data_IF_554018932925
#
_entry.id   IF_554018932925
#
_cell.length_a   1.000
_cell.length_b   1.000
_cell.length_c   1.000
_cell.angle_alpha   90.00
_cell.angle_beta   90.00
_cell.angle_gamma   90.00
#
_symmetry.space_group_name_H-M   'P 1'
#
loop_
_entity.id
_entity.type
_entity.pdbx_description
1 polymer ?
#
# COMPACT_ATOMS: atom_id res chain seq x y z
N UNK A 1 -33.80 4.77 1.30
CA UNK A 1 -34.33 3.60 2.39
C UNK A 1 -34.85 3.40 3.43
N UNK A 2 -35.69 3.32 4.40
CA UNK A 2 -35.50 3.33 5.68
C UNK A 2 -35.43 2.28 6.06
N UNK A 3 -34.55 2.17 6.92
CA UNK A 3 -33.65 1.14 8.06
C UNK A 3 -34.23 0.93 9.31
N UNK A 4 -34.14 0.06 10.16
CA UNK A 4 -33.70 0.24 11.37
C UNK A 4 -32.59 -0.89 11.58
N UNK A 5 -31.50 -0.90 12.68
CA UNK A 5 -30.76 -1.57 12.75
C UNK A 5 -31.60 -2.53 13.27
N UNK A 6 -31.14 -4.15 14.07
CA UNK A 6 -29.65 -4.56 13.00
C UNK A 6 -29.75 -5.01 11.38
N UNK A 7 -30.97 -5.13 10.71
CA UNK A 7 -31.40 -5.01 9.42
C UNK A 7 -31.22 -4.10 8.77
N UNK A 8 -30.06 -3.95 8.66
CA UNK A 8 -29.37 -2.87 6.93
C UNK A 8 -29.78 -4.11 5.63
N UNK A 9 -30.97 -3.88 5.42
CA UNK A 9 -30.95 -4.25 4.10
C UNK A 9 -30.32 -3.48 2.94
N UNK A 10 -29.64 -4.28 1.91
CA UNK A 10 -29.10 -3.95 0.83
C UNK A 10 -30.11 -4.51 -0.53
N UNK A 11 -31.00 -3.58 -0.52
CA UNK A 11 -32.02 -4.00 -1.70
C UNK A 11 -32.61 -2.58 -2.82
N UNK A 12 -32.31 -2.89 -3.57
CA UNK A 12 -32.84 -2.12 -5.10
C UNK A 12 -31.39 -0.71 -4.87
N UNK A 13 -30.90 -1.15 -4.83
CA UNK A 13 -29.38 0.01 -5.22
C UNK A 13 -28.93 -0.40 -6.31
N UNK A 14 -28.54 1.00 -6.72
CA UNK A 14 -28.25 0.47 -8.42
C UNK A 14 -27.18 -0.68 -8.70
N UNK A 15 -27.19 -1.70 -9.44
CA UNK A 15 -26.61 -2.74 -10.17
C UNK A 15 -25.63 -1.84 -11.36
N UNK A 16 -24.32 -1.93 -11.30
CA UNK A 16 -23.50 -2.30 -12.12
C UNK A 16 -23.72 -2.78 -13.77
N UNK A 17 -23.78 -2.67 -14.31
CA UNK A 17 -24.39 -2.93 -15.90
C UNK A 17 -22.91 -3.42 -16.74
N UNK A 18 -22.71 -3.94 -17.60
CA UNK A 18 -21.61 -3.99 -18.43
C UNK A 18 -21.84 -3.62 -19.38
N UNK A 19 -21.44 -2.41 -20.33
CA UNK A 19 -21.65 -1.66 -21.45
C UNK A 19 -21.27 -2.69 -22.60
N UNK A 20 -22.34 -2.76 -22.91
CA UNK A 20 -22.35 -4.43 -23.97
C UNK A 20 -21.24 -3.82 -25.90
N UNK A 21 -21.10 -2.43 -25.78
CA UNK A 21 -20.76 -2.08 -26.44
C UNK A 21 -19.30 -1.61 -26.40
N UNK A 22 -18.84 -1.73 -25.33
CA UNK A 22 -17.84 -1.44 -24.74
C UNK A 22 -16.35 -2.06 -25.42
N UNK A 23 -14.98 -1.62 -25.55
CA UNK A 23 -14.01 -3.03 -26.11
C UNK A 23 -13.23 -2.92 -24.29
N UNK A 24 -13.70 -4.03 -23.87
CA UNK A 24 -13.01 -4.28 -22.17
C UNK A 24 -11.38 -4.57 -22.79
N UNK A 25 -10.90 -3.64 -21.74
CA UNK A 25 -9.90 -3.78 -21.69
C UNK A 25 -9.52 -4.98 -21.08
N UNK A 26 -9.41 -5.85 -21.59
CA UNK A 26 -8.27 -7.60 -21.14
C UNK A 26 -6.81 -6.76 -21.11
N UNK A 27 -6.42 -6.21 -20.01
CA UNK A 27 -5.86 -5.77 -19.92
C UNK A 27 -4.45 -6.28 -20.12
N UNK A 28 -3.94 -6.32 -21.79
CA UNK A 28 -3.05 -6.89 -22.25
C UNK A 28 -1.83 -7.33 -21.12
N UNK A 29 -1.97 -8.25 -20.60
CA UNK A 29 -0.60 -8.83 -19.91
C UNK A 29 0.68 -9.07 -20.17
N UNK A 30 1.18 -7.29 -20.16
CA UNK A 30 2.71 -7.26 -20.41
C UNK A 30 3.08 -8.61 -19.07
N UNK A 31 4.66 -8.27 -19.03
CA UNK A 31 5.46 -8.69 -18.05
C UNK A 31 4.67 -7.99 -16.12
N UNK A 32 3.26 -8.63 -16.16
CA UNK A 32 3.10 -8.45 -14.79
C UNK A 32 3.96 -9.09 -13.76
N UNK A 33 4.40 -8.03 -12.96
CA UNK A 33 5.18 -9.14 -11.65
C UNK A 33 3.86 -9.75 -11.19
N UNK A 34 4.47 -11.22 -10.12
CA UNK A 34 3.32 -11.46 -9.61
C UNK A 34 3.32 -11.73 -7.98
N UNK A 35 2.10 -11.29 -7.45
CA UNK A 35 2.70 -11.26 -5.66
C UNK A 35 2.53 -12.67 -5.61
N UNK A 36 3.82 -12.82 -4.54
CA UNK A 36 4.14 -14.33 -3.95
C UNK A 36 4.05 -13.64 -2.53
N UNK A 37 3.29 -13.86 -1.89
CA UNK A 37 3.16 -13.68 -0.06
C UNK A 37 3.80 -14.93 0.78
N UNK A 38 3.51 -15.14 1.84
CA UNK A 38 3.95 -15.88 2.93
C UNK A 38 2.28 -16.56 3.75
N UNK A 39 1.25 -16.46 2.99
CA UNK A 39 0.28 -16.78 3.26
C UNK A 39 0.11 -18.51 3.00
N UNK A 40 -0.31 -19.19 3.62
CA UNK A 40 -0.03 -20.30 3.89
C UNK A 40 -1.68 -21.63 3.75
N UNK A 41 -2.78 -20.75 4.52
CA UNK A 41 -4.06 -21.09 4.50
C UNK A 41 -4.93 -20.48 4.46
N UNK A 42 -6.06 -20.91 3.58
CA UNK A 42 -7.56 -19.91 3.52
C UNK A 42 -8.42 -21.28 3.47
N UNK A 43 -9.12 -20.50 4.98
CA UNK A 43 -10.53 -21.16 5.87
C UNK A 43 -11.16 -20.88 6.31
N UNK A 44 -12.74 -21.36 5.96
CA UNK A 44 -13.75 -20.74 5.91
C UNK A 44 -13.58 -19.81 7.92
N UNK A 45 -14.67 -18.64 7.71
CA UNK A 45 -14.42 -17.89 8.66
C UNK A 45 -16.62 -18.14 9.44
N UNK A 46 -16.67 -19.15 9.67
CA UNK A 46 -17.84 -19.87 10.51
C UNK A 46 -18.94 -18.78 10.91
N UNK A 47 -18.28 -18.19 11.79
CA UNK A 47 -18.57 -17.17 12.72
C UNK A 47 -18.98 -15.76 12.30
N UNK A 48 -18.47 -15.79 10.96
CA UNK A 48 -18.90 -14.35 10.50
C UNK A 48 -20.10 -13.63 10.49
N UNK A 49 -21.50 -14.01 9.94
CA UNK A 49 -22.78 -13.24 10.50
C UNK A 49 -22.99 -13.40 12.04
N UNK A 50 -22.28 -14.02 12.81
CA UNK A 50 -22.23 -13.78 14.28
C UNK A 50 -22.14 -12.73 14.64
N UNK A 51 -20.40 -12.60 14.31
CA UNK A 51 -19.42 -11.87 14.67
C UNK A 51 -20.19 -10.32 14.46
N UNK A 52 -20.38 -10.30 12.92
CA UNK A 52 -21.42 -8.49 12.34
C UNK A 52 -22.18 -8.26 13.23
N UNK A 53 -23.23 -9.33 13.24
CA UNK A 53 -24.14 -9.34 13.87
C UNK A 53 -23.89 -8.37 15.48
N UNK A 54 -23.12 -9.05 16.27
CA UNK A 54 -22.80 -8.94 17.40
C UNK A 54 -22.27 -7.53 17.16
N UNK A 55 -21.08 -7.57 16.51
CA UNK A 55 -20.79 -6.09 16.48
C UNK A 55 -21.58 -4.65 17.14
N UNK A 56 -22.58 -4.96 15.94
CA UNK A 56 -23.54 -3.84 15.33
C UNK A 56 -24.64 -3.46 16.45
N UNK A 57 -24.85 -5.07 17.49
CA UNK A 57 -25.42 -4.97 18.70
C UNK A 57 -24.66 -4.38 19.56
N UNK A 58 -23.44 -4.61 19.75
CA UNK A 58 -22.52 -3.32 20.46
C UNK A 58 -22.49 -2.56 20.80
N UNK A 59 -23.38 -1.22 19.52
CA UNK A 59 -23.90 -0.05 20.01
C UNK A 59 -24.83 0.56 20.10
N UNK A 60 -24.89 1.46 21.74
CA UNK A 60 -25.73 1.82 22.56
C UNK A 60 -26.86 2.51 21.46
N UNK A 61 -26.32 3.47 20.59
CA UNK A 61 -27.21 3.92 19.21
C UNK A 61 -27.99 3.45 18.41
N UNK A 62 -27.82 1.62 18.00
CA UNK A 62 -28.24 0.94 17.55
C UNK A 62 -29.61 0.91 17.49
N UNK A 63 -30.58 1.76 17.75
CA UNK A 63 -32.11 1.44 17.70
C UNK A 63 -33.21 2.34 17.04
N UNK A 64 -33.00 3.28 16.69
CA UNK A 64 -33.75 4.39 15.82
C UNK A 64 -33.65 4.25 14.65
N UNK A 65 -34.76 4.03 13.86
CA UNK A 65 -34.83 3.92 12.25
C UNK A 65 -34.28 5.37 11.73
N UNK A 66 -33.33 5.32 10.12
CA UNK A 66 -32.94 6.17 9.56
C UNK A 66 -32.83 6.06 8.28
N UNK A 67 -32.77 6.94 7.51
CA UNK A 67 -33.03 6.61 6.13
C UNK A 67 -31.68 6.57 5.40
N UNK A 68 -31.17 5.71 4.63
CA UNK A 68 -29.97 5.61 3.86
C UNK A 68 -30.14 6.41 2.70
N UNK A 69 -29.38 7.41 2.03
CA UNK A 69 -29.99 7.82 0.69
C UNK A 69 -28.62 6.75 -0.32
N UNK A 70 -29.19 6.64 -1.37
CA UNK A 70 -28.20 6.02 -2.22
C UNK A 70 -28.71 6.00 -3.85
N UNK A 71 -28.16 6.19 -4.60
CA UNK A 71 -28.55 5.77 -6.15
C UNK A 71 -29.55 5.17 -6.40
N UNK A 72 -30.31 4.87 -7.11
CA UNK A 72 -31.10 4.30 -7.53
C UNK A 72 -31.49 3.74 -8.87
N UNK A 73 -30.72 4.58 -9.74
CA UNK A 73 -30.39 4.28 -11.14
C UNK A 73 -29.11 3.37 -11.12
N UNK A 74 -29.60 2.45 -12.27
CA UNK A 74 -28.16 1.40 -12.64
C UNK A 74 -27.02 2.64 -13.33
N UNK A 75 -25.66 2.20 -13.10
CA UNK A 75 -24.45 2.28 -13.74
C UNK A 75 -24.13 1.33 -14.75
N UNK A 76 -23.67 2.08 -15.69
CA UNK A 76 -23.15 1.10 -16.92
C UNK A 76 -21.36 1.24 -16.46
N UNK A 77 -20.82 0.27 -16.20
CA UNK A 77 -19.40 -0.11 -16.45
C UNK A 77 -18.25 -0.78 -17.25
N UNK A 78 -17.38 0.17 -17.11
CA UNK A 78 -16.59 -0.75 -18.55
C UNK A 78 -15.20 -0.96 -17.97
N UNK A 79 -14.92 -0.13 -17.03
CA UNK A 79 -13.33 -0.28 -16.53
C UNK A 79 -13.24 -0.46 -15.07
N UNK A 80 -12.06 -0.74 -14.36
CA UNK A 80 -11.88 -0.79 -12.99
C UNK A 80 -12.04 0.55 -12.45
N UNK A 81 -11.59 1.55 -13.14
CA UNK A 81 -12.26 2.92 -12.25
C UNK A 81 -13.34 3.22 -12.83
N UNK A 82 -14.28 2.79 -13.22
CA UNK A 82 -15.67 3.15 -12.91
C UNK A 82 -16.88 2.29 -11.96
N UNK A 83 -16.12 1.16 -11.76
CA UNK A 83 -16.27 0.15 -10.76
C UNK A 83 -15.63 0.78 -9.59
N UNK A 84 -14.82 1.51 -9.19
CA UNK A 84 -14.57 2.24 -8.09
C UNK A 84 -15.21 3.51 -7.78
N UNK A 85 -15.94 4.26 -9.11
CA UNK A 85 -16.71 5.57 -8.36
C UNK A 85 -17.90 4.80 -8.15
N UNK A 86 -18.49 3.90 -8.83
CA UNK A 86 -20.01 3.24 -8.62
C UNK A 86 -19.69 2.83 -7.11
N UNK A 87 -18.71 1.81 -6.97
CA UNK A 87 -18.94 1.45 -5.43
C UNK A 87 -19.03 2.41 -4.27
N UNK A 88 -18.12 3.33 -4.11
CA UNK A 88 -17.67 4.95 -3.88
C UNK A 88 -19.41 5.25 -3.40
N UNK A 89 -19.80 5.56 -4.15
CA UNK A 89 -21.40 6.42 -4.36
C UNK A 89 -22.72 5.42 -3.71
N UNK A 90 -22.59 4.07 -4.04
CA UNK A 90 -23.72 3.23 -4.01
C UNK A 90 -23.30 2.32 -2.49
N UNK A 91 -22.27 2.18 -2.00
CA UNK A 91 -21.45 1.08 -0.74
C UNK A 91 -20.88 1.65 0.20
N UNK A 92 -19.61 2.68 0.02
CA UNK A 92 -18.89 2.95 0.85
C UNK A 92 -19.19 4.20 1.58
N UNK A 93 -19.64 5.23 0.93
CA UNK A 93 -20.52 6.43 1.03
C UNK A 93 -21.39 6.26 2.14
N UNK A 94 -22.56 5.07 1.67
CA UNK A 94 -23.72 4.97 2.64
C UNK A 94 -23.41 4.03 4.04
N UNK A 95 -22.29 3.06 3.92
CA UNK A 95 -21.83 2.56 5.09
C UNK A 95 -21.32 3.66 5.92
N UNK A 96 -20.14 4.26 5.50
CA UNK A 96 -20.03 5.63 6.07
C UNK A 96 -20.83 6.54 6.80
N UNK A 97 -21.77 6.79 6.08
CA UNK A 97 -23.17 7.48 6.74
C UNK A 97 -23.35 6.45 8.08
N UNK A 98 -24.22 5.14 8.10
CA UNK A 98 -24.43 4.24 8.70
C UNK A 98 -23.51 4.12 10.26
N UNK A 99 -21.64 3.97 9.62
CA UNK A 99 -21.28 4.29 10.79
C UNK A 99 -21.04 5.51 11.49
N UNK A 100 -20.70 6.70 11.19
CA UNK A 100 -21.22 7.72 11.52
C UNK A 100 -22.38 8.39 12.78
N UNK A 101 -23.57 7.48 12.03
CA UNK A 101 -24.57 7.44 12.91
C UNK A 101 -24.32 6.73 14.01
N UNK A 102 -23.85 5.39 14.36
CA UNK A 102 -23.76 4.72 14.84
C UNK A 102 -22.42 5.15 15.91
N UNK A 103 -21.50 7.12 15.75
CA UNK A 103 -21.20 6.97 16.45
C UNK A 103 -19.17 6.83 16.19
N UNK A 104 -19.33 6.16 14.82
CA UNK A 104 -17.97 6.03 14.26
C UNK A 104 -17.72 6.51 13.30
N UNK A 105 -16.97 7.75 13.61
CA UNK A 105 -16.53 9.21 12.71
C UNK A 105 -15.42 8.58 11.90
N UNK A 106 -15.32 8.72 10.14
CA UNK A 106 -14.36 8.27 9.86
C UNK A 106 -14.93 7.74 8.18
N UNK A 107 -13.95 7.91 7.11
CA UNK A 107 -13.88 7.55 5.92
C UNK A 107 -13.25 6.52 4.81
N UNK A 108 -13.65 6.08 4.00
CA UNK A 108 -13.23 5.47 3.00
C UNK A 108 -12.03 6.66 2.38
N UNK A 109 -10.86 6.03 2.11
CA UNK A 109 -9.76 6.63 1.85
C UNK A 109 -8.92 6.40 0.43
N UNK A 110 -9.05 6.44 -0.23
CA UNK A 110 -8.23 6.21 -1.47
C UNK A 110 -6.68 6.12 -1.08
N UNK A 111 -5.35 5.65 -1.88
CA UNK A 111 -4.15 6.10 -1.17
C UNK A 111 -3.70 7.35 -1.85
N UNK A 112 -2.45 8.23 -1.72
CA UNK A 112 -2.51 9.50 -1.59
C UNK A 112 -3.60 10.24 -1.40
N UNK A 113 -4.54 10.23 -1.08
CA UNK A 113 -5.45 10.73 -0.50
C UNK A 113 -5.60 11.57 0.98
N UNK A 114 -4.76 12.64 0.97
CA UNK A 114 -4.34 13.16 2.32
C UNK A 114 -3.09 13.01 3.10
N UNK A 115 -3.37 13.05 4.61
CA UNK A 115 -1.92 12.59 5.76
C UNK A 115 -2.20 11.05 5.95
N UNK A 116 -2.68 10.08 5.35
CA UNK A 116 -3.46 8.90 5.46
C UNK A 116 -1.87 7.84 5.37
N UNK A 117 -1.71 7.51 6.74
CA UNK A 117 -0.43 6.32 7.00
C UNK A 117 -0.91 4.98 6.02
N UNK A 118 -0.97 4.86 5.38
CA UNK A 118 -1.02 3.59 4.28
C UNK A 118 0.59 3.45 3.73
N UNK A 119 0.70 2.09 3.75
CA UNK A 119 1.62 1.52 2.66
C UNK A 119 1.34 0.51 1.74
N UNK A 120 2.12 0.73 0.32
CA UNK A 120 1.57 0.78 -0.75
C UNK A 120 -0.32 1.03 -1.55
N UNK A 121 -0.77 0.33 -2.48
CA UNK A 121 -2.15 1.14 -2.96
C UNK A 121 -3.64 0.76 -3.02
N UNK A 122 -3.88 -0.03 -2.17
CA UNK A 122 -5.13 -0.74 -1.47
C UNK A 122 -5.98 0.86 -2.46
N UNK A 123 -7.14 -0.14 -3.06
CA UNK A 123 -8.34 0.56 -3.99
C UNK A 123 -8.82 1.82 -2.58
N UNK A 124 -9.14 1.66 -1.58
CA UNK A 124 -9.91 2.21 -0.26
C UNK A 124 -9.30 1.63 0.65
N UNK A 125 -8.71 2.74 1.98
CA UNK A 125 -8.57 2.18 3.01
C UNK A 125 -9.68 2.85 3.98
N UNK A 126 -10.26 2.14 5.41
CA UNK A 126 -11.42 2.86 6.29
C UNK A 126 -10.39 3.29 7.29
N UNK A 127 -10.15 4.71 7.53
CA UNK A 127 -9.68 5.68 8.24
C UNK A 127 -10.07 6.30 9.34
N UNK A 128 -10.31 6.25 10.93
CA UNK A 128 -11.20 7.29 12.17
C UNK A 128 -10.85 8.75 11.95
N UNK A 129 -11.87 9.39 11.86
CA UNK A 129 -11.25 11.02 12.12
C UNK A 129 -10.60 11.12 13.37
N UNK A 130 -10.35 10.59 14.15
CA UNK A 130 -10.48 11.51 15.87
C UNK A 130 -9.01 10.87 16.23
N UNK A 131 -8.15 10.20 15.46
CA UNK A 131 -6.83 9.86 15.45
C UNK A 131 -5.75 11.30 15.39
N UNK A 132 -5.28 11.88 16.41
CA UNK A 132 -3.57 12.53 16.04
C UNK A 132 -3.08 11.96 14.62
N UNK A 133 -3.13 10.72 14.60
CA UNK A 133 -2.19 10.29 13.13
C UNK A 133 -3.50 9.27 12.73
N UNK A 134 -3.66 9.61 11.18
CA UNK A 134 -5.08 8.89 11.12
C UNK A 134 -4.46 7.41 10.51
N UNK A 135 -4.86 6.24 10.79
CA UNK A 135 -3.76 4.58 10.72
C UNK A 135 -5.40 4.18 9.88
N UNK A 136 -4.84 3.15 9.11
CA UNK A 136 -5.84 2.63 8.24
C UNK A 136 -5.98 1.25 8.91
N UNK A 137 -7.59 1.21 9.11
CA UNK A 137 -8.04 -0.42 10.18
C UNK A 137 -8.52 -1.41 9.37
N UNK A 138 -8.99 -1.08 8.00
CA UNK A 138 -9.59 -2.17 6.72
C UNK A 138 -9.06 -1.79 5.70
N UNK A 139 -8.46 -2.53 4.66
CA UNK A 139 -8.35 -2.68 3.34
C UNK A 139 -9.35 -3.17 2.43
N UNK A 140 -9.42 -2.15 1.34
CA UNK A 140 -10.77 -3.16 0.54
C UNK A 140 -9.91 -2.69 -0.82
N UNK A 141 -10.04 -3.84 -1.13
CA UNK A 141 -9.39 -3.78 -3.06
C UNK A 141 -11.13 -4.64 -3.88
N UNK A 142 -11.02 -3.97 -4.66
CA UNK A 142 -11.88 -4.10 -6.08
C UNK A 142 -11.43 -4.58 -7.17
N UNK A 143 -12.00 -5.55 -7.77
CA UNK A 143 -11.39 -5.91 -9.49
C UNK A 143 -12.72 -5.95 -10.04
N UNK A 144 -12.65 -6.06 -11.75
CA UNK A 144 -13.63 -6.10 -12.01
C UNK A 144 -14.28 -7.88 -11.77
N UNK A 145 -15.75 -7.86 -12.15
CA UNK A 145 -15.77 -9.34 -12.10
C UNK A 145 -15.57 -10.14 -13.35
N UNK A 146 -14.94 -9.70 -14.29
CA UNK A 146 -14.57 -10.11 -15.34
C UNK A 146 -13.29 -10.99 -15.31
N UNK A 147 -12.60 -10.03 -14.24
CA UNK A 147 -10.84 -10.56 -14.25
C UNK A 147 -10.64 -11.21 -12.73
N UNK A 148 -11.91 -11.28 -11.96
CA UNK A 148 -11.59 -12.05 -10.36
C UNK A 148 -12.80 -13.11 -10.78
N UNK A 149 -12.88 -14.05 -10.32
CA UNK A 149 -13.69 -15.40 -9.50
C UNK A 149 -13.74 -15.76 -8.35
N UNK A 150 -14.22 -14.65 -7.93
CA UNK A 150 -14.47 -15.18 -5.97
C UNK A 150 -15.07 -16.53 -5.67
N UNK A 151 -15.76 -16.75 -6.46
CA UNK A 151 -16.90 -18.41 -6.22
C UNK A 151 -15.75 -19.55 -5.82
N UNK A 152 -14.85 -19.68 -7.42
CA UNK A 152 -13.70 -20.27 -7.29
C UNK A 152 -12.32 -19.78 -7.15
N UNK A 153 -12.32 -18.84 -5.98
CA UNK A 153 -11.11 -18.72 -6.01
C UNK A 153 -10.29 -19.73 -4.71
N UNK A 154 -10.85 -20.29 -3.63
CA UNK A 154 -10.27 -21.74 -2.72
C UNK A 154 -10.06 -22.58 -3.72
N UNK A 155 -10.96 -23.06 -4.79
CA UNK A 155 -10.77 -24.25 -5.54
C UNK A 155 -9.50 -23.84 -6.21
N UNK A 156 -9.13 -22.45 -6.57
CA UNK A 156 -8.02 -22.25 -7.29
C UNK A 156 -6.65 -21.94 -6.40
N UNK A 157 -7.04 -21.57 -5.34
CA UNK A 157 -6.00 -21.69 -4.48
C UNK A 157 -5.45 -23.03 -3.56
N UNK A 158 -6.49 -23.96 -3.53
CA UNK A 158 -5.75 -25.51 -3.27
C UNK A 158 -5.04 -25.75 -4.52
N UNK A 159 -4.69 -25.16 -6.00
CA UNK A 159 -4.33 -25.24 -6.98
C UNK A 159 -5.01 -26.59 -7.34
N UNK A 160 -5.89 -26.64 -7.20
CA UNK A 160 -7.15 -27.58 -7.67
C UNK A 160 -7.96 -26.98 -9.57
N UNK A 161 -7.14 -25.90 -9.75
CA UNK A 161 -7.58 -25.19 -11.14
C UNK A 161 -6.61 -23.91 -11.22
N UNK A 162 -6.11 -24.39 -12.51
CA UNK A 162 -4.64 -23.31 -13.01
C UNK A 162 -5.00 -22.70 -13.85
N UNK A 163 -6.35 -21.91 -14.66
CA UNK A 163 -6.71 -21.32 -15.78
C UNK A 163 -6.12 -19.75 -15.45
N UNK A 164 -6.16 -18.72 -16.75
CA UNK A 164 -5.98 -17.67 -16.21
C UNK A 164 -6.41 -16.97 -15.38
N UNK A 165 -8.34 -17.19 -15.33
CA UNK A 165 -9.08 -16.46 -14.59
C UNK A 165 -8.29 -17.03 -12.64
N UNK A 166 -8.48 -17.84 -12.87
CA UNK A 166 -8.03 -18.54 -11.67
C UNK A 166 -6.55 -17.85 -11.20
N UNK A 167 -5.54 -17.69 -11.59
CA UNK A 167 -4.47 -17.19 -11.58
C UNK A 167 -4.67 -15.81 -11.22
N UNK A 168 -5.30 -14.79 -12.46
CA UNK A 168 -5.96 -13.44 -11.87
C UNK A 168 -6.36 -13.34 -10.72
N UNK A 169 -7.39 -14.29 -9.67
CA UNK A 169 -8.11 -14.11 -8.75
C UNK A 169 -6.82 -14.12 -7.46
N UNK A 170 -6.40 -15.18 -7.92
CA UNK A 170 -5.47 -15.13 -6.73
C UNK A 170 -4.03 -14.59 -6.22
N UNK A 171 -3.78 -13.61 -8.22
CA UNK A 171 -2.91 -12.72 -7.54
C UNK A 171 -3.78 -11.02 -6.49
N UNK A 172 -4.89 -11.26 -6.83
CA UNK A 172 -5.90 -10.06 -6.49
C UNK A 172 -5.98 -10.52 -4.95
N UNK A 173 -6.04 -12.10 -4.66
CA UNK A 173 -6.24 -12.44 -3.29
C UNK A 173 -4.44 -11.97 -2.68
N UNK A 174 -3.34 -12.54 -3.41
CA UNK A 174 -2.17 -11.98 -2.47
C UNK A 174 -1.93 -10.77 -2.68
N UNK A 175 -3.12 -9.61 -3.46
CA UNK A 175 -2.27 -8.63 -3.12
C UNK A 175 -3.02 -7.87 -2.05
N UNK A 176 -4.46 -8.30 -1.98
CA UNK A 176 -5.54 -7.88 -0.72
C UNK A 176 -4.71 -8.37 0.45
N UNK A 177 -3.99 -9.38 1.07
CA UNK A 177 -3.33 -10.08 1.73
C UNK A 177 -1.97 -9.51 2.18
N UNK A 178 -1.37 -8.78 0.98
CA UNK A 178 0.13 -7.94 1.30
C UNK A 178 0.03 -6.28 1.39
N UNK A 179 -1.29 -5.96 1.52
CA UNK A 179 -1.78 -4.72 2.15
C UNK A 179 -2.28 -5.15 3.46
N UNK A 180 -2.99 -5.68 3.89
CA UNK A 180 -3.49 -6.23 4.99
C UNK A 180 -2.00 -6.76 5.86
N UNK A 181 -1.12 -6.94 5.59
CA UNK A 181 -0.10 -7.53 6.36
C UNK A 181 1.12 -6.13 6.08
N UNK A 182 1.77 -5.40 5.36
CA UNK A 182 1.95 -3.82 5.44
C UNK A 182 1.65 -3.18 6.05
N UNK A 183 0.11 -2.61 6.27
CA UNK A 183 -0.66 -2.02 7.15
C UNK A 183 -1.09 -2.45 8.46
N UNK A 184 -0.79 -3.75 8.61
CA UNK A 184 -0.51 -4.23 10.32
C UNK A 184 -2.35 -4.50 10.31
N UNK A 185 -3.11 -4.84 9.30
CA UNK A 185 -4.64 -4.95 9.31
C UNK A 185 -5.38 -6.37 9.85
N UNK A 186 -5.68 -6.49 10.57
CA UNK A 186 -6.43 -7.54 10.48
C UNK A 186 -7.67 -8.14 9.59
N UNK A 187 -7.92 -7.13 8.94
CA UNK A 187 -9.17 -6.99 8.20
C UNK A 187 -8.88 -6.52 6.65
N UNK A 188 -9.51 -6.92 6.11
CA UNK A 188 -9.52 -6.78 4.29
C UNK A 188 -10.61 -7.10 3.68
N UNK A 189 -11.11 -6.60 2.91
CA UNK A 189 -12.27 -7.36 1.44
C UNK A 189 -11.68 -7.18 0.43
N UNK A 190 -11.68 -8.31 -0.56
CA UNK A 190 -11.54 -8.66 -1.98
C UNK A 190 -12.94 -8.11 -2.65
N UNK A 191 -13.34 -7.59 -3.64
CA UNK A 191 -14.66 -7.48 -4.06
C UNK A 191 -14.64 -7.26 -5.34
N UNK A 192 -15.38 -8.11 -6.21
CA UNK A 192 -15.61 -8.02 -7.77
C UNK A 192 -16.85 -7.41 -8.05
N UNK A 193 -17.35 -6.64 -7.22
CA UNK A 193 -18.76 -5.42 -6.83
C UNK A 193 -19.72 -7.09 -6.57
N UNK A 194 -20.28 -8.07 -7.46
CA UNK A 194 -20.99 -9.05 -7.29
C UNK A 194 -21.15 -9.65 -6.34
N UNK A 195 -20.00 -10.15 -6.17
CA UNK A 195 -19.30 -10.88 -4.97
C UNK A 195 -18.35 -10.00 -3.79
N UNK A 196 -18.33 -10.16 -2.54
CA UNK A 196 -17.07 -9.69 -1.49
C UNK A 196 -16.67 -10.75 -1.03
N UNK A 197 -15.62 -11.48 -0.93
CA UNK A 197 -14.58 -11.59 0.23
C UNK A 197 -14.31 -11.29 1.67
N UNK A 198 -15.18 -11.58 2.45
CA UNK A 198 -14.48 -10.58 4.06
C UNK A 198 -13.66 -11.25 4.65
N UNK A 199 -12.33 -10.52 4.71
CA UNK A 199 -11.12 -11.22 5.11
C UNK A 199 -10.42 -11.05 6.45
N UNK A 200 -10.12 -12.33 7.55
CA UNK A 200 -9.57 -11.94 8.92
C UNK A 200 -8.18 -12.66 8.81
N UNK A 201 -7.33 -11.95 9.10
CA UNK A 201 -6.01 -12.55 9.54
C UNK A 201 -6.15 -13.04 10.88
N UNK A 202 -5.90 -14.39 10.98
CA UNK A 202 -6.02 -15.29 12.06
C UNK A 202 -4.38 -15.77 12.20
N UNK A 203 -3.90 -15.73 13.59
CA UNK A 203 -2.28 -16.10 13.83
C UNK A 203 -3.19 -17.65 14.83
N UNK A 204 -2.50 -19.32 13.83
CA UNK A 204 -2.61 -20.17 14.48
C UNK A 204 -1.41 -20.63 14.48
N UNK A 205 -1.64 -21.89 15.22
CA UNK A 205 -0.38 -23.02 15.56
C UNK A 205 0.35 -23.35 14.23
N UNK A 206 -0.58 -23.47 13.26
CA UNK A 206 -0.13 -24.08 11.87
C UNK A 206 0.71 -22.78 10.78
N UNK A 207 0.80 -21.79 11.40
CA UNK A 207 1.19 -20.67 10.68
C UNK A 207 -0.14 -19.42 10.36
N UNK A 208 0.50 -18.95 9.11
CA UNK A 208 -0.40 -17.69 8.83
C UNK A 208 -1.58 -17.59 8.20
N UNK A 209 -2.96 -18.33 8.74
CA UNK A 209 -4.16 -18.46 7.86
C UNK A 209 -4.88 -16.92 7.82
N UNK A 210 -5.87 -17.04 6.39
CA UNK A 210 -6.25 -15.83 6.12
C UNK A 210 -7.74 -16.76 6.00
N UNK A 211 -8.80 -16.23 7.20
CA UNK A 211 -10.36 -16.95 7.24
C UNK A 211 -10.82 -16.02 6.29
N UNK A 212 -11.76 -16.13 5.45
CA UNK A 212 -12.83 -15.36 4.91
C UNK A 212 -14.27 -16.43 4.78
N UNK A 213 -15.40 -15.39 4.47
CA UNK A 213 -16.81 -15.32 4.16
C UNK A 213 -16.96 -14.74 2.80
N UNK A 214 -17.50 -15.49 2.15
CA UNK A 214 -18.12 -15.21 0.43
C UNK A 214 -19.59 -14.33 0.77
N UNK A 215 -19.75 -13.20 0.67
CA UNK A 215 -20.90 -12.28 0.38
C UNK A 215 -21.51 -12.00 -0.95
N UNK A 216 -22.14 -12.09 -1.55
CA UNK A 216 -23.34 -11.74 -2.86
C UNK A 216 -24.06 -11.10 -2.51
N UNK A 217 -24.06 -10.27 -3.81
CA UNK A 217 -24.53 -8.54 -3.97
C UNK A 217 -26.28 -8.64 -4.36
N UNK A 218 -27.23 -8.55 -3.68
CA UNK A 218 -28.51 -8.63 -3.83
C UNK A 218 -29.36 -9.94 -3.88
N UNK A 219 -28.55 -11.08 -3.64
CA UNK A 219 -29.34 -12.41 -3.64
C UNK A 219 -30.54 -12.19 -1.72
N UNK A 220 -31.71 -12.44 -2.71
CA UNK A 220 -32.85 -12.66 -1.60
C UNK A 220 -32.72 -13.75 -0.92
N UNK A 221 -32.30 -14.22 0.50
CA UNK A 221 -32.38 -15.29 1.30
C UNK A 221 -30.80 -15.22 1.84
N UNK A 222 -30.24 -14.31 1.32
CA UNK A 222 -28.90 -14.31 2.00
C UNK A 222 -28.99 -14.27 3.38
N UNK A 223 -27.42 -14.47 4.46
CA UNK A 223 -28.25 -14.70 6.15
C UNK A 223 -28.20 -13.28 6.64
N UNK A 224 -26.96 -12.52 5.36
CA UNK A 224 -26.27 -11.07 5.69
C UNK A 224 -26.35 -10.43 4.29
N UNK A 225 -26.98 -9.09 4.01
CA UNK A 225 -26.24 -8.01 3.23
C UNK A 225 -25.20 -7.20 3.02
N UNK A 226 -24.58 -7.19 1.87
CA UNK A 226 -23.31 -6.52 1.50
C UNK A 226 -22.95 -5.12 2.52
N UNK A 227 -24.21 -4.00 2.75
CA UNK A 227 -24.43 -2.99 3.83
C UNK A 227 -24.19 -3.37 5.08
N UNK A 228 -24.48 -4.17 5.46
CA UNK A 228 -24.41 -4.92 7.24
C UNK A 228 -23.52 -5.70 7.31
N UNK A 229 -22.90 -6.07 5.98
CA UNK A 229 -21.23 -7.09 6.33
C UNK A 229 -20.61 -5.69 6.34
N UNK A 230 -20.19 -4.72 5.67
CA UNK A 230 -19.63 -3.88 5.46
C UNK A 230 -19.41 -2.71 6.70
N UNK A 231 -20.27 -2.66 7.15
CA UNK A 231 -20.59 -2.19 7.86
C UNK A 231 -19.51 -2.52 9.66
N UNK A 232 -20.69 -4.14 9.37
CA UNK A 232 -19.69 -4.83 11.00
C UNK A 232 -18.56 -5.06 11.08
N UNK A 233 -18.29 -5.25 9.33
CA UNK A 233 -16.71 -5.53 9.38
C UNK A 233 -15.63 -4.34 10.01
N UNK A 234 -16.24 -2.69 9.23
CA UNK A 234 -15.66 -1.97 9.80
C UNK A 234 -15.89 -1.90 11.41
N UNK A 235 -16.99 -1.95 11.64
CA UNK A 235 -16.95 -1.85 13.68
C UNK A 235 -16.32 -3.44 14.21
N UNK A 236 -15.59 -4.21 13.56
CA UNK A 236 -14.76 -4.97 14.19
C UNK A 236 -13.44 -4.23 14.00
N UNK A 237 -13.26 -3.74 12.79
CA UNK A 237 -11.77 -3.04 12.64
C UNK A 237 -11.51 -2.17 13.83
N UNK A 238 -12.99 -1.34 14.00
CA UNK A 238 -12.63 -0.22 15.26
C UNK A 238 -12.49 -0.91 16.22
N UNK A 239 -12.53 -2.42 16.80
CA UNK A 239 -12.01 -2.84 17.90
C UNK A 239 -11.03 -3.50 18.13
N UNK A 240 -10.54 -4.06 17.08
CA UNK A 240 -9.31 -5.10 16.62
C UNK A 240 -8.79 -4.84 15.64
N UNK A 241 -8.30 -4.25 14.57
CA UNK A 241 -7.84 -3.69 14.02
C UNK A 241 -6.37 -4.30 13.09
N UNK A 242 -5.65 -4.29 14.54
CA UNK A 242 -3.95 -4.37 14.84
C UNK A 242 -3.72 -6.55 14.88
N UNK A 243 -2.91 -6.36 13.65
CA UNK A 243 -2.58 -7.58 13.59
C UNK A 243 -1.45 -7.73 13.01
N UNK A 244 -0.32 -7.78 14.20
CA UNK A 244 1.47 -7.59 14.32
C UNK A 244 1.66 -8.36 12.53
N UNK A 245 3.01 -7.62 11.76
CA UNK A 245 3.37 -8.39 10.88
C UNK A 245 4.50 -10.33 10.92
N UNK A 246 4.40 -10.48 10.56
CA UNK A 246 5.43 -11.74 9.69
C UNK A 246 5.97 -11.46 11.21
N UNK A 247 6.85 -12.03 12.14
CA UNK A 247 8.12 -12.12 12.85
C UNK A 247 8.76 -13.52 12.62
N UNK A 248 10.18 -13.34 12.55
CA UNK A 248 10.92 -14.43 12.29
C UNK A 248 10.84 -15.75 13.83
N UNK A 249 10.36 -15.45 14.78
CA UNK A 249 10.32 -16.04 15.82
C UNK A 249 9.32 -17.07 15.53
N UNK A 250 7.81 -17.28 14.37
CA UNK A 250 7.17 -17.56 14.25
C UNK A 250 7.00 -18.72 13.59
N UNK A 251 8.41 -19.45 13.41
CA UNK A 251 8.98 -20.51 12.47
C UNK A 251 8.56 -21.99 13.59
N UNK A 252 7.97 -22.85 13.46
CA UNK A 252 8.34 -23.99 13.91
C UNK A 252 9.79 -24.63 13.81
N UNK A 253 10.32 -24.93 14.42
CA UNK A 253 11.38 -26.08 13.95
C UNK A 253 11.52 -26.91 12.48
N UNK A 254 11.97 -26.64 11.69
CA UNK A 254 11.95 -27.33 10.27
C UNK A 254 10.97 -26.66 9.53
N UNK A 255 10.06 -25.73 9.56
CA UNK A 255 9.44 -24.70 8.20
C UNK A 255 9.70 -24.01 7.58
N UNK A 256 11.08 -23.64 7.42
CA UNK A 256 10.88 -22.85 6.06
C UNK A 256 10.56 -22.88 4.70
N UNK A 257 9.67 -21.63 4.20
CA UNK A 257 9.58 -21.71 2.45
C UNK A 257 10.42 -22.11 1.91
N UNK A 258 10.11 -23.69 1.44
CA UNK A 258 10.86 -24.28 0.13
C UNK A 258 12.77 -24.90 0.73
N UNK A 259 12.54 -25.98 1.30
CA UNK A 259 13.88 -26.51 1.66
C UNK A 259 15.11 -26.46 0.09
N UNK A 260 14.47 -25.78 -0.68
CA UNK A 260 15.69 -25.83 -1.83
C UNK A 260 17.23 -25.27 -1.19
N UNK A 261 18.21 -25.47 -1.30
CA UNK A 261 19.73 -24.17 -1.13
C UNK A 261 19.53 -23.70 -2.26
N UNK A 262 18.75 -23.27 -2.93
CA UNK A 262 18.86 -22.62 -3.88
C UNK A 262 17.98 -21.55 -3.51
N UNK A 263 16.65 -21.53 -3.10
CA UNK A 263 15.86 -20.29 -2.26
C UNK A 263 16.23 -20.12 -1.09
N UNK A 264 17.25 -20.30 -0.36
CA UNK A 264 17.77 -20.30 0.48
C UNK A 264 19.17 -19.33 0.10
N UNK A 265 19.62 -19.76 -0.79
CA UNK A 265 20.58 -18.84 -1.30
C UNK A 265 20.08 -17.14 -1.95
N UNK A 266 19.40 -17.24 -2.74
CA UNK A 266 18.96 -16.39 -3.23
C UNK A 266 18.13 -15.12 -2.09
N UNK A 267 17.62 -15.73 -1.17
CA UNK A 267 17.90 -15.07 0.40
C UNK A 267 18.50 -14.23 1.32
N UNK A 268 19.57 -15.12 0.61
CA UNK A 268 21.50 -14.41 1.43
C UNK A 268 21.94 -13.47 0.70
N UNK A 269 21.17 -13.25 -0.98
CA UNK A 269 22.11 -12.18 -1.30
C UNK A 269 21.89 -10.73 -1.19
N UNK A 270 20.44 -10.76 -1.08
CA UNK A 270 20.02 -9.19 -0.79
C UNK A 270 20.10 -8.61 0.49
N UNK A 271 19.73 -9.73 1.58
CA UNK A 271 20.22 -8.95 3.19
C UNK A 271 21.18 -9.14 3.86
N UNK A 272 22.30 -9.85 2.70
CA UNK A 272 23.82 -9.89 3.63
C UNK A 272 24.58 -8.67 3.17
N UNK A 273 24.25 -8.12 2.42
CA UNK A 273 24.88 -6.34 2.43
C UNK A 273 23.71 -5.48 2.38
N UNK A 274 23.34 -4.84 3.53
CA UNK A 274 22.54 -3.65 3.65
C UNK A 274 23.50 -2.43 2.92
N UNK A 275 24.50 -2.58 2.54
CA UNK A 275 25.33 -1.88 1.95
C UNK A 275 25.39 -2.40 0.84
N UNK A 276 24.65 -1.86 -0.02
CA UNK A 276 25.03 -2.74 -1.58
C UNK A 276 26.05 -1.59 -2.04
N UNK A 277 26.66 -1.86 -2.95
CA UNK A 277 27.38 -0.64 -4.21
C UNK A 277 26.91 -1.16 -5.71
N UNK A 278 26.58 0.08 -5.89
CA UNK A 278 26.28 -0.09 -7.52
C UNK A 278 27.33 -1.22 -8.08
N UNK A 279 26.99 -2.38 -9.36
CA UNK A 279 27.39 -3.14 -9.74
C UNK A 279 27.12 -2.72 -11.74
N UNK A 280 28.54 -2.19 -12.03
CA UNK A 280 28.31 -1.96 -13.40
C UNK A 280 27.52 -0.63 -13.77
N UNK A 281 27.64 0.26 -12.77
CA UNK A 281 26.95 1.29 -12.81
C UNK A 281 24.84 1.58 -12.35
N UNK A 282 24.95 -0.18 -11.52
CA UNK A 282 23.55 0.11 -11.69
C UNK A 282 23.26 -0.64 -9.80
N UNK A 283 22.68 -0.37 -10.04
CA UNK A 283 21.81 -0.74 -7.89
C UNK A 283 21.00 -1.89 -8.67
N UNK A 284 21.22 -3.33 -8.40
CA UNK A 284 20.16 -4.43 -8.63
C UNK A 284 19.16 -4.35 -7.47
N UNK A 285 17.24 -4.67 -8.33
CA UNK A 285 16.97 -5.06 -7.26
C UNK A 285 16.69 -6.08 -7.02
N UNK A 286 16.49 -5.86 -4.96
CA UNK A 286 16.66 -7.75 -4.73
C UNK A 286 15.54 -7.97 -3.54
N UNK A 287 15.14 -9.28 -4.14
CA UNK A 287 14.16 -9.61 -3.29
C UNK A 287 14.48 -9.49 -1.68
N UNK A 288 13.42 -9.22 -0.88
CA UNK A 288 13.82 -8.96 0.59
C UNK A 288 12.55 -9.85 1.37
N UNK A 289 12.54 -10.35 2.64
CA UNK A 289 12.12 -11.00 3.08
C UNK A 289 11.62 -9.44 4.08
N UNK A 290 10.07 -9.87 4.08
CA UNK A 290 9.22 -8.63 4.78
C UNK A 290 9.23 -9.13 5.82
N UNK A 291 9.87 -9.84 6.72
CA UNK A 291 10.02 -10.15 8.09
C UNK A 291 11.22 -9.35 8.57
N UNK A 292 12.29 -8.86 7.97
CA UNK A 292 13.36 -8.30 8.01
C UNK A 292 12.74 -7.07 7.88
N UNK A 293 11.83 -6.62 7.29
CA UNK A 293 11.33 -5.23 7.42
C UNK A 293 10.45 -4.59 8.34
N UNK A 294 10.53 -3.62 8.99
CA UNK A 294 9.90 -3.00 10.46
C UNK A 294 9.73 -1.77 9.62
N UNK A 295 8.51 -1.40 9.05
CA UNK A 295 8.21 -0.28 8.36
C UNK A 295 6.99 0.39 9.98
N UNK A 296 7.64 1.85 10.63
CA UNK A 296 6.59 2.64 11.78
C UNK A 296 5.51 3.29 10.32
N UNK A 297 4.44 2.59 10.47
CA UNK A 297 3.65 2.93 9.27
C UNK A 297 3.27 4.10 9.73
N UNK A 298 3.01 5.05 10.94
CA UNK A 298 3.06 6.06 11.34
C UNK A 298 3.78 7.27 11.06
N UNK A 299 4.96 7.08 10.45
CA UNK A 299 5.53 8.02 9.72
C UNK A 299 5.39 7.49 8.26
N UNK A 300 4.76 7.19 7.25
CA UNK A 300 4.11 7.01 5.93
C UNK A 300 3.11 8.42 5.75
N UNK A 301 4.29 8.91 4.69
CA UNK A 301 3.55 10.18 3.99
C UNK A 301 3.77 9.36 2.56
N UNK A 302 2.66 10.06 1.86
CA UNK A 302 2.23 10.21 0.51
C UNK A 302 3.03 11.09 -0.41
N UNK A 303 3.58 11.24 -1.61
CA UNK A 303 4.16 12.20 -2.30
C UNK A 303 3.04 11.91 -3.70
N UNK A 304 1.82 12.14 -3.43
CA UNK A 304 1.28 12.05 -4.74
C UNK A 304 0.48 10.46 -5.35
N UNK A 305 1.06 9.81 -6.35
CA UNK A 305 0.60 8.87 -7.09
C UNK A 305 1.88 7.98 -7.39
N UNK A 306 2.95 8.50 -6.78
CA UNK A 306 4.29 8.06 -6.70
C UNK A 306 4.63 6.96 -5.45
N UNK A 307 3.52 6.25 -4.87
CA UNK A 307 3.91 6.13 -3.50
C UNK A 307 4.22 6.62 -2.27
N UNK A 308 4.94 6.48 -1.41
CA UNK A 308 4.73 6.58 0.03
C UNK A 308 6.22 6.80 1.03
N UNK A 309 6.59 7.70 1.56
CA UNK A 309 8.21 7.64 2.11
C UNK A 309 7.54 6.74 3.78
N UNK A 310 8.64 5.87 4.27
CA UNK A 310 8.07 5.86 5.22
C UNK A 310 9.68 5.35 6.40
N UNK A 311 9.56 5.75 7.43
CA UNK A 311 10.67 5.32 8.46
C UNK A 311 11.03 3.96 8.78
N UNK A 312 12.30 3.12 8.44
CA UNK A 312 12.09 1.82 8.82
C UNK A 312 13.33 1.00 9.86
N UNK A 313 13.19 0.09 10.39
CA UNK A 313 14.01 -0.79 10.46
C UNK A 313 14.44 -1.82 9.63
N UNK A 314 15.20 -2.04 9.71
CA UNK A 314 15.83 -3.30 8.95
C UNK A 314 16.56 -4.41 9.78
N UNK A 315 16.02 -5.37 10.13
CA UNK A 315 16.92 -6.26 11.07
C UNK A 315 17.53 -7.21 9.73
N UNK A 316 18.86 -7.64 10.97
CA UNK A 316 20.08 -8.19 10.34
C UNK A 316 19.11 -9.57 9.85
N UNK A 317 20.01 -9.95 8.89
CA UNK A 317 19.64 -11.85 8.62
C UNK A 317 20.30 -12.65 9.40
N UNK A 318 21.49 -12.29 10.41
CA UNK A 318 22.07 -13.05 11.41
C UNK A 318 22.82 -12.08 12.99
N UNK A 319 22.65 -12.74 13.35
CA UNK A 319 22.47 -12.72 14.83
C UNK A 319 24.10 -11.93 14.92
N UNK A 320 24.34 -11.20 15.51
CA UNK A 320 25.46 -10.01 15.86
C UNK A 320 26.00 -8.64 14.70
N UNK A 321 24.80 -8.62 13.62
CA UNK A 321 25.04 -7.71 12.52
C UNK A 321 24.08 -6.43 13.73
N UNK A 322 24.24 -5.38 13.02
CA UNK A 322 23.22 -3.97 13.59
C UNK A 322 22.22 -4.03 12.51
N UNK A 323 20.65 -3.93 13.43
CA UNK A 323 19.74 -2.92 13.07
C UNK A 323 20.08 -1.86 12.00
N UNK A 324 19.76 -1.47 10.45
CA UNK A 324 19.90 -0.83 10.00
C UNK A 324 18.59 -0.03 9.87
N UNK A 325 18.69 1.60 10.56
CA UNK A 325 17.92 2.63 10.72
C UNK A 325 17.62 3.10 8.95
N UNK A 326 16.86 3.24 8.52
CA UNK A 326 16.34 3.49 6.94
C UNK A 326 15.69 4.25 6.61
N UNK A 327 15.35 5.89 5.83
CA UNK A 327 13.95 6.00 5.08
C UNK A 327 13.93 5.40 3.84
N UNK A 328 12.62 4.80 3.63
CA UNK A 328 12.35 3.99 3.04
C UNK A 328 11.53 4.96 1.66
N UNK A 329 11.25 5.36 0.41
CA UNK A 329 10.94 5.17 -0.59
C UNK A 329 10.04 4.28 -1.01
N UNK A 330 8.85 4.15 -1.02
CA UNK A 330 8.19 2.61 -1.21
C UNK A 330 7.38 3.20 -2.34
N UNK A 331 7.11 1.93 -3.27
CA UNK A 331 6.36 2.02 -4.25
C UNK A 331 5.09 0.85 -4.79
N UNK A 332 4.30 0.96 -4.93
CA UNK A 332 3.32 -0.08 -5.44
C UNK A 332 3.55 -0.75 -6.77
N UNK A 333 4.79 -1.34 -7.07
CA UNK A 333 4.94 -1.86 -8.48
C UNK A 333 4.30 -2.96 -9.19
N UNK A 334 3.31 -3.29 -8.58
CA UNK A 334 2.29 -4.44 -8.82
C UNK A 334 0.87 -3.25 -9.71
N UNK A 335 0.47 -2.97 -8.52
CA UNK A 335 -0.84 -1.43 -9.25
C UNK A 335 0.30 -0.39 -9.96
N UNK A 336 1.40 0.35 -9.75
CA UNK A 336 1.69 1.15 -10.24
C UNK A 336 3.11 1.20 -10.90
N UNK A 337 3.22 0.35 -12.27
CA UNK A 337 4.23 -0.11 -12.98
C UNK A 337 5.20 1.61 -13.17
N UNK A 338 4.79 2.32 -13.67
CA UNK A 338 4.98 4.06 -13.99
C UNK A 338 6.37 4.42 -12.60
N UNK A 339 5.47 4.62 -11.62
CA UNK A 339 6.11 4.51 -10.34
C UNK A 339 7.25 3.75 -10.02
N UNK A 340 7.44 2.65 -9.98
CA UNK A 340 8.07 1.47 -10.42
C UNK A 340 9.52 1.95 -10.76
N UNK A 341 9.25 2.14 -12.19
CA UNK A 341 10.00 2.50 -13.04
C UNK A 341 10.93 3.88 -12.75
N UNK A 342 10.30 4.91 -12.43
CA UNK A 342 10.98 6.08 -11.70
C UNK A 342 11.85 5.77 -10.68
N UNK A 343 11.19 4.71 -10.05
CA UNK A 343 12.32 4.29 -8.60
C UNK A 343 13.32 3.43 -8.99
N UNK A 344 13.79 3.37 -10.56
CA UNK A 344 14.66 2.76 -11.14
C UNK A 344 15.82 3.34 -11.40
N UNK A 345 15.14 4.75 -12.23
CA UNK A 345 15.80 5.70 -12.47
C UNK A 345 16.63 6.29 -11.26
N UNK A 346 15.76 6.84 -10.38
CA UNK A 346 16.51 7.31 -8.97
C UNK A 346 17.15 6.64 -8.71
N UNK A 347 17.53 5.30 -8.47
CA UNK A 347 18.35 4.39 -8.08
C UNK A 347 19.68 4.07 -8.99
N UNK A 348 19.85 4.85 -10.37
CA UNK A 348 20.16 4.98 -11.13
C UNK A 348 21.02 6.35 -10.95
N UNK A 349 20.45 7.09 -10.60
CA UNK A 349 21.02 8.86 -10.08
C UNK A 349 21.63 8.64 -8.82
N UNK A 350 21.43 7.57 -7.74
CA UNK A 350 22.00 7.41 -7.08
C UNK A 350 23.81 6.31 -7.17
N UNK A 351 23.45 5.63 -8.07
CA UNK A 351 24.88 4.73 -9.10
C UNK A 351 25.78 5.44 -9.67
N UNK A 352 24.78 6.53 -10.26
CA UNK A 352 26.03 8.03 -10.80
C UNK A 352 26.91 8.39 -10.22
N UNK A 353 25.86 9.11 -8.94
CA UNK A 353 26.11 10.03 -8.18
C UNK A 353 27.39 9.42 -6.57
N UNK A 354 28.00 8.44 -6.40
CA UNK A 354 28.28 7.30 -5.99
C UNK A 354 28.85 8.14 -5.02
N UNK A 355 29.81 8.62 -5.41
CA UNK A 355 30.97 9.54 -4.56
C UNK A 355 30.29 10.79 -4.12
N UNK A 356 29.15 11.59 -4.06
CA UNK A 356 27.88 12.22 -3.29
C UNK A 356 27.43 11.33 -2.02
N UNK A 357 27.03 10.34 -2.44
CA UNK A 357 26.59 9.72 -1.25
C UNK A 357 26.69 9.73 0.16
N UNK A 358 26.20 10.30 1.35
CA UNK A 358 26.43 10.90 3.03
C UNK A 358 27.26 12.26 2.43
N UNK A 359 27.78 12.69 1.87
CA UNK A 359 28.72 14.17 1.80
C UNK A 359 26.79 15.35 1.19
N UNK A 360 26.55 14.87 0.16
CA UNK A 360 25.27 15.98 0.19
C UNK A 360 23.83 15.37 -0.51
N UNK A 361 24.00 13.98 -1.03
CA UNK A 361 22.53 13.19 -0.78
C UNK A 361 22.91 12.42 -0.22
N UNK A 362 21.53 11.34 0.46
CA UNK A 362 21.69 10.63 1.13
C UNK A 362 22.46 9.36 0.84
N UNK A 363 23.02 8.37 1.92
CA UNK A 363 23.27 6.89 1.50
C UNK A 363 22.12 5.84 0.63
N UNK A 364 22.28 5.19 -0.11
CA UNK A 364 21.37 4.57 -1.04
C UNK A 364 21.88 3.01 -0.04
N UNK A 365 21.26 2.15 0.75
CA UNK A 365 22.22 1.33 1.15
C UNK A 365 21.47 0.06 1.06
N UNK A 366 20.30 0.19 0.02
CA UNK A 366 20.04 -0.60 -0.82
C UNK A 366 18.42 -0.88 -1.75
N UNK A 367 18.06 -1.06 -2.61
CA UNK A 367 16.98 -1.64 -3.69
C UNK A 367 16.26 -2.72 -3.15
N UNK A 368 14.55 -2.76 -2.35
CA UNK A 368 14.71 -4.34 -2.70
C UNK A 368 12.96 -4.62 -3.30
N UNK A 369 12.35 -5.69 -3.49
CA UNK A 369 11.18 -6.19 -3.39
C UNK A 369 10.66 -6.85 -2.80
N UNK A 370 9.63 -6.40 -2.09
CA UNK A 370 8.92 -7.58 -1.46
C UNK A 370 7.48 -8.15 -1.88
N UNK A 371 7.14 -8.97 -2.09
CA UNK A 371 6.86 -10.12 -2.57
C UNK A 371 5.95 -10.01 -4.22
N UNK A 372 6.80 -9.25 -4.80
CA UNK A 372 6.31 -8.65 -6.25
C UNK A 372 5.13 -7.77 -5.96
N UNK A 373 4.93 -7.37 -5.01
CA UNK A 373 4.41 -5.97 -4.70
C UNK A 373 4.72 -4.61 -4.96
N UNK A 374 5.37 -4.61 -3.63
CA UNK A 374 6.21 -3.55 -3.28
C UNK A 374 7.85 -3.47 -3.58
N UNK A 375 7.98 -2.39 -4.17
CA UNK A 375 9.49 -1.89 -4.07
C UNK A 375 10.05 -0.75 -3.32
N UNK A 376 11.77 -0.64 -2.86
CA UNK A 376 11.41 0.24 -2.37
C UNK A 376 13.20 0.96 -2.02
N UNK A 377 13.36 1.53 -2.29
CA UNK A 377 14.90 2.58 -1.78
C UNK A 377 14.91 2.67 -0.73
N UNK A 378 15.92 1.63 0.88
CA UNK A 378 16.55 2.28 1.76
C UNK A 378 17.76 3.01 1.99
N UNK A 379 17.22 4.35 2.31
CA UNK A 379 18.06 5.74 2.29
C UNK A 379 18.84 5.58 3.59
N UNK A 380 19.67 6.32 3.66
CA UNK A 380 20.32 6.89 4.99
C UNK A 380 19.28 8.22 5.54
N UNK A 381 19.19 8.25 7.16
CA UNK A 381 18.15 8.89 7.85
C UNK A 381 18.78 10.36 7.31
N UNK A 382 18.44 11.52 6.82
CA UNK A 382 19.15 12.82 6.84
C UNK A 382 18.59 14.39 7.12
N UNK A 383 17.27 14.16 8.08
CA UNK A 383 16.88 15.01 8.62
C UNK A 383 15.33 15.37 8.08
N UNK A 384 15.09 16.69 8.01
CA UNK A 384 13.89 16.63 7.79
C UNK A 384 13.59 17.74 6.58
N UNK A 385 12.44 18.08 5.88
CA UNK A 385 12.61 18.46 4.42
C UNK A 385 12.16 20.32 5.36
N UNK A 386 12.92 20.91 4.33
CA UNK A 386 12.77 22.58 4.74
C UNK A 386 10.85 22.66 4.54
N UNK A 387 10.75 23.62 5.59
CA UNK A 387 9.19 23.47 5.51
C UNK A 387 8.79 24.83 4.66
N UNK A 388 7.44 24.63 3.91
CA UNK A 388 7.00 25.40 2.92
C UNK A 388 6.89 26.81 3.75
N UNK A 389 6.64 27.31 4.61
CA UNK A 389 6.75 27.90 5.60
C UNK A 389 8.14 29.00 6.10
N UNK A 390 9.31 28.31 6.68
CA UNK A 390 10.32 28.22 6.94
C UNK A 390 11.07 29.26 5.58
N UNK A 391 11.64 30.30 6.53
CA UNK A 391 12.62 31.54 6.23
C UNK A 391 13.64 31.20 5.83
N UNK A 392 14.13 31.18 4.57
CA UNK A 392 15.62 30.90 3.96
C UNK A 392 16.50 31.91 4.43
N UNK A 393 17.10 31.91 5.23
CA UNK A 393 17.69 32.86 5.62
C UNK A 393 19.23 32.60 4.60
N UNK A 394 20.58 33.75 4.37
CA UNK A 394 21.01 33.71 3.26
C UNK A 394 22.17 32.47 3.37
N UNK A 395 22.20 31.91 4.76
CA UNK A 395 23.56 30.94 5.34
C UNK A 395 22.70 29.49 4.91
N UNK A 396 21.45 29.58 4.86
CA UNK A 396 20.75 28.05 4.63
C UNK A 396 21.02 28.40 3.03
N UNK A 397 20.63 29.76 2.19
CA UNK A 397 20.70 29.40 0.97
C UNK A 397 22.01 29.36 0.46
N UNK A 398 23.22 29.46 0.91
CA UNK A 398 24.63 29.40 0.60
C UNK A 398 24.71 27.85 0.98
N UNK A 399 24.23 27.20 1.61
CA UNK A 399 24.86 25.65 1.66
C UNK A 399 23.47 25.00 0.95
N UNK A 400 22.47 25.59 0.37
CA UNK A 400 21.69 24.55 -0.29
C UNK A 400 22.16 24.65 -1.66
N UNK A 401 22.73 25.76 -1.93
CA UNK A 401 23.57 25.95 -3.33
C UNK A 401 25.04 25.45 -3.10
N UNK A 402 25.28 25.23 -1.96
CA UNK A 402 27.06 24.44 -1.92
C UNK A 402 26.61 23.21 -2.45
N UNK A 403 25.55 22.60 -1.90
CA UNK A 403 25.05 21.07 -2.04
C UNK A 403 24.55 20.85 -3.47
N UNK A 404 23.82 21.67 -4.18
CA UNK A 404 23.63 21.81 -5.26
C UNK A 404 24.65 21.63 -6.56
N UNK A 405 25.57 22.43 -6.17
CA UNK A 405 26.63 22.67 -6.90
C UNK A 405 27.50 21.28 -7.33
N UNK A 406 27.51 20.69 -5.88
CA UNK A 406 28.09 19.30 -5.73
C UNK A 406 27.76 18.09 -7.21
N UNK A 407 26.26 18.30 -6.99
CA UNK A 407 25.79 17.61 -8.49
C UNK A 407 26.15 18.25 -9.53
N UNK A 408 25.77 19.75 -9.56
CA UNK A 408 26.12 19.91 -10.92
C UNK A 408 28.19 20.53 -11.29
N UNK A 409 29.03 19.75 -10.24
CA UNK A 409 30.32 19.61 -10.62
C UNK A 409 30.01 18.23 -11.13
N UNK A 410 29.59 17.17 -10.68
CA UNK A 410 29.44 15.67 -11.45
C UNK A 410 28.99 15.63 -12.56
N UNK A 411 28.25 16.60 -13.31
CA UNK A 411 27.71 16.28 -14.78
C UNK A 411 26.06 16.19 -14.65
N UNK A 412 25.57 16.34 -13.56
CA UNK A 412 24.17 16.35 -13.06
C UNK A 412 23.31 17.42 -12.90
N UNK A 413 21.74 17.68 -13.33
CA UNK A 413 21.28 18.46 -12.49
C UNK A 413 19.94 17.57 -11.75
N UNK A 414 19.59 18.19 -10.94
CA UNK A 414 18.41 17.73 -9.94
C UNK A 414 16.95 17.00 -10.93
N UNK A 415 16.62 18.41 -11.46
CA UNK A 415 15.84 18.61 -12.19
C UNK A 415 14.11 18.47 -11.52
N UNK A 416 14.53 18.86 -9.90
CA UNK A 416 13.41 19.42 -9.22
C UNK A 416 13.85 20.46 -8.08
N UNK A 417 13.54 21.73 -8.34
CA UNK A 417 13.75 22.09 -7.31
C UNK A 417 12.82 23.09 -6.48
N UNK A 418 12.99 22.38 -5.29
CA UNK A 418 11.64 22.42 -4.13
C UNK A 418 12.20 22.19 -3.14
N UNK A 419 11.14 23.23 -1.93
CA UNK A 419 11.76 23.14 -0.50
C UNK A 419 12.23 21.90 -0.10
N UNK A 420 10.57 20.95 -0.18
CA UNK A 420 10.39 19.86 -0.30
C UNK A 420 11.87 18.66 -0.44
N UNK A 421 12.62 19.23 -1.13
CA UNK A 421 13.70 18.44 -2.11
C UNK A 421 15.03 18.70 -1.01
N UNK A 422 14.94 19.32 -0.11
CA UNK A 422 15.70 19.76 0.62
C UNK A 422 15.68 19.47 2.42
N UNK A 423 16.31 18.22 2.74
CA UNK A 423 16.35 18.14 3.67
C UNK A 423 18.06 18.57 4.87
N UNK A 424 17.46 19.19 6.13
CA UNK A 424 18.32 19.55 7.09
C UNK A 424 18.73 18.49 7.83
N UNK A 425 19.51 17.89 8.33
CA UNK A 425 20.20 17.56 9.82
C UNK A 425 20.17 18.37 11.18
N UNK A 426 20.13 17.79 12.09
CA UNK A 426 20.11 18.34 13.85
C UNK A 426 21.45 19.60 13.65
N UNK A 427 22.33 19.15 12.67
CA UNK A 427 23.86 19.88 12.36
C UNK A 427 23.60 20.83 11.72
N UNK A 428 22.64 21.44 11.05
CA UNK A 428 22.86 21.90 9.76
C UNK A 428 23.10 22.04 7.97
N UNK A 429 23.50 20.69 8.10
CA UNK A 429 24.52 20.08 6.97
C UNK A 429 22.88 19.72 6.08
N UNK A 430 22.85 20.19 5.05
CA UNK A 430 21.84 20.65 3.62
C UNK A 430 22.29 18.90 2.82
N UNK A 431 21.24 18.27 2.81
CA UNK A 431 21.00 17.08 1.54
C UNK A 431 19.90 17.59 0.54
N UNK A 432 20.24 17.09 -0.50
CA UNK A 432 19.42 17.01 -1.39
C UNK A 432 18.44 15.52 -1.67
N UNK A 433 17.47 15.28 -1.95
CA UNK A 433 16.67 13.90 -2.01
C UNK A 433 15.61 14.02 -2.92
N UNK A 434 15.29 12.82 -3.39
CA UNK A 434 13.76 12.56 -4.33
C UNK A 434 14.80 12.96 -6.03
N UNK A 435 15.69 11.79 -6.03
CA UNK A 435 16.65 12.08 -7.46
C UNK A 435 15.94 11.37 -8.50
N UNK A 436 14.75 11.40 -8.97
CA UNK A 436 13.88 10.81 -9.68
C UNK A 436 13.54 11.80 -10.86
N UNK A 437 13.72 12.86 -10.61
CA UNK A 437 14.32 13.63 -11.81
C UNK A 437 15.54 14.04 -12.41
N UNK A 438 16.50 13.41 -11.46
CA UNK A 438 17.65 13.42 -12.02
C UNK A 438 18.55 12.99 -13.15
N UNK A 439 19.06 13.65 -13.84
CA UNK A 439 19.92 13.36 -15.12
C UNK A 439 21.30 14.12 -15.33
N UNK A 440 21.57 13.36 -16.63
CA UNK A 440 23.45 14.43 -17.15
C UNK A 440 22.32 15.79 -17.65
N UNK A 441 23.41 16.87 -17.47
CA UNK A 441 23.03 18.25 -18.46
C UNK A 441 22.35 17.70 -19.44
N UNK A 442 21.56 18.30 -19.98
CA UNK A 442 21.47 18.09 -21.67
C UNK A 442 21.82 19.92 -22.42
N UNK A 443 21.90 20.55 -21.92
CA UNK A 443 22.64 21.63 -22.34
C UNK A 443 23.80 22.84 -21.36
N UNK A 444 24.31 23.16 -21.61
CA UNK A 444 25.23 23.81 -20.22
C UNK A 444 24.32 25.35 -19.43
N UNK A 445 23.69 25.92 -19.71
CA UNK A 445 22.41 26.72 -19.12
C UNK A 445 21.80 26.06 -17.83
N UNK A 446 21.26 24.93 -18.01
CA UNK A 446 20.50 23.98 -16.84
C UNK A 446 21.18 24.16 -15.15
N UNK A 447 22.46 23.88 -15.25
CA UNK A 447 23.00 24.31 -14.27
C UNK A 447 22.86 25.51 -13.16
N UNK A 448 23.03 26.51 -14.55
CA UNK A 448 22.50 28.34 -13.44
C UNK A 448 21.06 28.28 -13.56
N UNK A 449 19.88 27.78 -14.51
CA UNK A 449 19.03 27.75 -14.35
C UNK A 449 18.04 27.08 -12.93
N UNK A 450 18.86 26.13 -12.24
CA UNK A 450 18.78 25.42 -10.87
C UNK A 450 19.11 26.41 -9.87
N UNK A 451 20.58 26.68 -10.12
CA UNK A 451 20.69 28.20 -8.91
C UNK A 451 19.68 29.18 -8.97
N UNK A 452 19.57 29.58 -10.01
CA UNK A 452 18.45 30.36 -9.58
C UNK A 452 17.17 30.54 -9.00
N UNK A 453 16.55 28.88 -9.21
CA UNK A 453 15.62 27.91 -9.01
C UNK A 453 15.73 28.35 -7.03
N UNK A 454 16.86 27.95 -7.00
CA UNK A 454 17.03 28.35 -5.32
C UNK A 454 16.87 29.55 -4.61
N UNK A 455 17.45 30.24 -5.55
CA UNK A 455 17.41 32.30 -4.95
C UNK A 455 15.91 32.65 -4.99
N UNK A 456 14.72 31.28 -5.77
CA UNK A 456 13.20 31.67 -5.74
C UNK A 456 12.72 31.52 -4.72
N UNK A 457 12.88 30.28 -4.33
CA UNK A 457 12.60 29.58 -3.01
C UNK A 457 12.19 30.38 -1.83
#
# INVERSE_FOLDING_TARGET
MQTSLPDLPFRDYADAALDESGIYSTAQCGRRRHPRTDLKALTPWTSFPNDIHNAILAIPHARTPFHIDGPTSDAFVDSELTIHHHALDTLLRPAANVLMRLGVNGRFAQPGGGNSAIVGDPDFSWITSSASQPHPKLTVEYKPWWAVDLLNLVTAFDKKLDDALSKQSLHALHQTYGYMTFNNNRFGILTNWRHALFLRRAETQKGKTLQYYLVELDRAGQPISMLKALVGMVLLAEDDWFCSPPTLASDPPGQTFGKSGTAWNDRKVGAKKYHMQPVNGAYQCFAIDFRLCHFDISSARHSGENGCVVTAQLLPPSVGQHVLHAVCKVVDAFHNPDAATSLYDEAGAYAALQDLQGKVIPRLYGFYEVWGILQFLALEPVGNAISENEQINPTLGTNMKAALKCIHDAGYIHGDIARRNFCITGNGKVFLVDLETCRPFGNPSEPDDEMDEVDRL
#
